data_IF_443186248746
#
_entry.id   IF_443186248746
#
_cell.length_a   1.000
_cell.length_b   1.000
_cell.length_c   1.000
_cell.angle_alpha   90.00
_cell.angle_beta   90.00
_cell.angle_gamma   90.00
#
_symmetry.space_group_name_H-M   'P 1'
#
loop_
_entity.id
_entity.type
_entity.pdbx_description
1 polymer ?
#
# COMPACT_ATOMS: atom_id res chain seq x y z
N UNK A 1 -16.17 26.71 60.29
CA UNK A 1 -15.47 26.38 61.54
C UNK A 1 -14.57 24.95 61.17
N UNK A 2 -13.36 25.00 61.76
CA UNK A 2 -12.18 24.01 61.81
C UNK A 2 -11.91 22.81 60.67
N UNK A 3 -10.49 24.40 60.52
CA UNK A 3 -9.19 23.75 60.61
C UNK A 3 -8.73 22.59 61.03
N UNK A 4 -7.50 21.45 60.24
CA UNK A 4 -6.05 21.92 60.79
C UNK A 4 -5.86 21.04 59.21
N UNK A 5 -4.35 21.69 58.69
CA UNK A 5 -3.19 21.53 58.69
C UNK A 5 -2.55 21.47 59.55
N UNK A 6 -1.29 20.54 59.94
CA UNK A 6 0.18 20.93 59.69
C UNK A 6 1.17 20.20 59.71
N UNK A 7 2.68 20.62 58.72
CA UNK A 7 4.01 20.04 59.61
C UNK A 7 4.65 19.99 58.02
N UNK A 8 5.65 20.87 58.02
CA UNK A 8 6.67 20.98 58.26
C UNK A 8 8.08 20.29 57.53
N UNK A 9 8.42 21.21 55.94
CA UNK A 9 9.87 21.45 55.78
C UNK A 9 11.13 20.55 56.06
N UNK A 10 12.30 20.01 55.20
CA UNK A 10 13.39 20.09 55.48
C UNK A 10 14.17 19.82 54.36
N UNK A 11 14.96 20.50 53.63
CA UNK A 11 16.30 19.69 52.85
C UNK A 11 17.35 20.26 53.46
N UNK A 12 18.71 20.22 53.10
CA UNK A 12 19.18 19.66 51.84
C UNK A 12 20.86 18.72 52.09
N UNK A 13 21.61 19.22 50.40
CA UNK A 13 22.91 18.71 50.67
C UNK A 13 23.26 17.69 50.22
N UNK A 14 24.02 17.42 49.76
CA UNK A 14 25.75 17.03 49.52
C UNK A 14 26.18 17.23 48.19
N UNK A 15 26.87 18.19 47.96
CA UNK A 15 28.28 18.20 46.78
C UNK A 15 28.63 17.51 47.40
N UNK A 16 29.95 16.56 45.80
CA UNK A 16 30.71 17.38 45.27
C UNK A 16 31.18 16.44 43.86
N UNK A 17 32.16 16.75 42.99
CA UNK A 17 32.91 16.19 41.67
C UNK A 17 33.80 15.41 41.64
N UNK A 18 34.03 15.01 40.37
CA UNK A 18 35.61 14.51 40.13
C UNK A 18 35.13 14.49 38.36
N UNK A 19 35.75 15.61 37.53
CA UNK A 19 36.84 15.49 36.29
C UNK A 19 38.28 15.32 36.50
N UNK A 20 39.50 15.38 35.44
CA UNK A 20 39.34 15.74 34.38
C UNK A 20 40.32 14.76 33.51
N UNK A 21 40.27 14.68 32.45
CA UNK A 21 41.32 14.65 31.23
C UNK A 21 41.91 13.16 31.04
N UNK A 22 41.46 12.88 29.58
CA UNK A 22 43.07 12.56 28.73
C UNK A 22 42.66 12.67 27.15
N UNK A 23 43.03 13.47 26.66
CA UNK A 23 43.46 14.08 25.28
C UNK A 23 43.76 13.03 24.26
N UNK A 24 43.22 12.96 23.61
CA UNK A 24 44.70 12.07 21.97
C UNK A 24 43.75 12.22 21.13
N UNK A 25 44.78 13.62 20.19
CA UNK A 25 44.74 13.75 18.91
C UNK A 25 45.40 12.83 17.90
N UNK A 26 44.21 13.36 16.83
CA UNK A 26 45.20 13.61 15.67
C UNK A 26 46.13 12.75 14.78
N UNK A 27 45.90 12.09 13.65
CA UNK A 27 46.36 12.16 12.39
C UNK A 27 46.24 11.25 11.63
N UNK A 28 46.12 11.87 10.41
CA UNK A 28 44.95 11.32 9.05
C UNK A 28 45.99 10.71 8.03
N UNK A 29 45.24 10.21 7.05
CA UNK A 29 45.97 10.19 5.86
C UNK A 29 46.72 8.84 5.39
N UNK A 30 46.35 8.22 4.45
CA UNK A 30 47.22 7.14 3.11
C UNK A 30 46.43 7.11 2.18
N UNK A 31 46.30 7.90 1.27
CA UNK A 31 45.63 7.42 0.02
C UNK A 31 46.90 7.62 -0.81
N UNK A 32 47.14 6.61 -0.55
CA UNK A 32 48.26 5.86 -1.79
C UNK A 32 47.96 6.44 -3.50
N UNK A 33 48.12 7.74 -3.88
CA UNK A 33 48.21 8.00 -5.33
C UNK A 33 49.44 7.61 -5.67
N UNK A 34 49.09 6.35 -6.64
CA UNK A 34 50.70 6.06 -7.84
C UNK A 34 50.07 6.85 -9.12
N UNK A 35 51.37 7.33 -9.60
CA UNK A 35 51.16 8.01 -10.85
C UNK A 35 51.68 7.13 -12.03
N UNK A 36 51.02 7.17 -12.80
CA UNK A 36 50.97 6.32 -14.09
C UNK A 36 51.64 7.50 -15.20
N UNK A 37 53.20 7.02 -16.02
CA UNK A 37 53.76 8.12 -16.65
C UNK A 37 52.91 8.14 -18.04
N UNK A 38 51.91 9.16 -18.00
CA UNK A 38 51.69 9.97 -19.59
C UNK A 38 50.20 10.18 -19.12
N UNK A 39 49.68 11.27 -19.24
CA UNK A 39 48.95 12.14 -18.85
C UNK A 39 47.76 11.77 -19.39
N UNK A 40 46.92 10.99 -19.63
CA UNK A 40 45.55 10.49 -19.68
C UNK A 40 44.76 10.06 -18.71
N UNK A 41 43.94 10.97 -18.37
CA UNK A 41 42.90 10.26 -17.44
C UNK A 41 42.18 8.78 -17.85
N UNK A 42 42.48 8.10 -17.28
CA UNK A 42 40.91 6.80 -17.53
C UNK A 42 40.42 6.80 -16.40
N UNK A 43 39.26 7.07 -16.56
CA UNK A 43 37.89 7.23 -15.53
C UNK A 43 38.56 5.41 -15.25
N UNK A 44 38.40 4.99 -14.29
CA UNK A 44 38.47 3.88 -13.83
C UNK A 44 36.62 3.60 -14.06
N UNK A 45 36.30 2.84 -14.15
CA UNK A 45 34.90 2.22 -14.54
C UNK A 45 34.12 2.13 -12.83
N UNK A 46 33.58 2.79 -12.36
CA UNK A 46 33.14 3.22 -11.03
C UNK A 46 32.35 1.95 -10.73
N UNK A 47 32.80 0.89 -9.66
CA UNK A 47 32.11 -0.33 -9.41
C UNK A 47 30.84 -0.22 -9.30
N UNK A 48 29.82 -0.30 -10.48
CA UNK A 48 28.71 -0.52 -10.33
C UNK A 48 28.08 -1.40 -9.23
N UNK A 49 27.90 -1.21 -7.99
CA UNK A 49 27.32 -2.40 -7.19
C UNK A 49 26.20 -2.10 -7.54
N UNK A 50 25.47 -2.91 -7.79
CA UNK A 50 23.98 -2.89 -8.51
C UNK A 50 23.19 -2.21 -7.20
N UNK A 51 22.83 -0.74 -7.60
CA UNK A 51 22.59 -0.16 -7.24
C UNK A 51 20.76 -0.38 -6.47
N UNK A 52 21.05 -0.74 -5.02
CA UNK A 52 19.50 -1.72 -4.45
C UNK A 52 18.51 -1.30 -5.35
N UNK A 53 17.75 -2.59 -5.38
CA UNK A 53 16.39 -2.68 -5.94
C UNK A 53 15.55 -2.16 -4.97
N UNK A 54 15.62 -0.46 -5.43
CA UNK A 54 14.72 0.00 -4.53
C UNK A 54 13.02 0.08 -5.05
N UNK A 55 12.61 -0.34 -4.18
CA UNK A 55 10.94 -0.97 -3.84
C UNK A 55 10.62 0.98 -4.17
N UNK A 56 10.30 1.17 -5.31
CA UNK A 56 10.06 2.57 -5.73
C UNK A 56 8.42 2.47 -6.41
N UNK A 57 7.76 2.26 -6.00
CA UNK A 57 6.30 1.37 -6.50
C UNK A 57 5.54 1.29 -5.49
N UNK A 58 4.45 2.13 -5.50
CA UNK A 58 2.89 2.10 -4.53
C UNK A 58 2.23 1.96 -5.59
N UNK A 59 1.52 0.86 -4.69
CA UNK A 59 0.11 -0.23 -5.24
C UNK A 59 -1.19 0.07 -4.27
N UNK A 60 -1.77 1.00 -5.28
CA UNK A 60 -3.23 1.23 -4.64
C UNK A 60 -4.14 0.30 -4.72
N UNK A 61 -5.12 -0.57 -3.96
CA UNK A 61 -5.97 -1.57 -4.47
C UNK A 61 -7.39 -1.44 -3.90
N UNK A 62 -8.37 -0.97 -4.99
CA UNK A 62 -9.47 -1.84 -4.12
C UNK A 62 -9.79 -2.89 -3.81
N UNK A 63 -11.07 -3.13 -2.67
CA UNK A 63 -11.07 -4.63 -1.67
C UNK A 63 -12.47 -5.19 -3.10
N UNK A 64 -13.43 -4.29 -2.63
CA UNK A 64 -14.76 -4.24 -3.10
C UNK A 64 -14.61 -4.39 -4.87
N UNK A 65 -14.96 -5.44 -5.09
CA UNK A 65 -15.62 -5.45 -6.73
C UNK A 65 -14.34 -5.38 -7.57
N UNK A 66 -13.32 -4.98 -6.85
CA UNK A 66 -11.53 -5.63 -7.35
C UNK A 66 -10.83 -6.38 -7.04
N UNK A 67 -10.27 -7.34 -5.50
CA UNK A 67 -10.24 -8.32 -5.36
C UNK A 67 -11.56 -9.49 -4.54
N UNK A 68 -12.29 -8.85 -4.17
CA UNK A 68 -13.49 -9.58 -4.28
C UNK A 68 -14.29 -9.45 -4.73
N UNK A 69 -15.49 -10.43 -5.55
CA UNK A 69 -16.60 -9.71 -6.48
C UNK A 69 -17.92 -9.90 -5.11
N UNK A 70 -17.63 -8.41 -4.18
CA UNK A 70 -18.31 -8.34 -3.01
C UNK A 70 -19.92 -8.06 -3.28
N UNK A 71 -20.42 -7.38 -4.81
CA UNK A 71 -21.78 -6.77 -5.47
C UNK A 71 -22.28 -8.41 -5.41
N UNK A 72 -21.58 -9.04 -6.39
CA UNK A 72 -21.91 -10.34 -6.93
C UNK A 72 -22.44 -11.37 -5.73
N UNK A 73 -21.40 -11.28 -4.74
CA UNK A 73 -21.70 -12.34 -3.40
C UNK A 73 -23.18 -12.05 -3.10
N UNK A 74 -22.95 -10.57 -2.71
CA UNK A 74 -24.65 -9.81 -2.23
C UNK A 74 -25.75 -10.54 -3.10
N UNK A 75 -25.56 -10.22 -4.36
CA UNK A 75 -26.72 -11.12 -4.72
C UNK A 75 -27.15 -11.92 -4.72
N UNK A 76 -26.33 -13.00 -4.42
CA UNK A 76 -26.06 -14.23 -3.67
C UNK A 76 -27.09 -14.38 -2.95
N UNK A 77 -27.33 -13.36 -1.43
CA UNK A 77 -27.70 -13.33 -0.26
C UNK A 77 -26.95 -14.00 0.89
N UNK A 78 -25.40 -14.08 0.29
CA UNK A 78 -24.33 -14.58 1.08
C UNK A 78 -23.79 -13.42 2.16
N UNK A 79 -24.51 -12.28 2.29
CA UNK A 79 -23.98 -11.58 3.41
C UNK A 79 -24.04 -11.65 4.60
N UNK A 80 -23.79 -12.15 5.52
CA UNK A 80 -23.99 -12.76 6.91
C UNK A 80 -24.85 -11.36 6.97
N UNK A 81 -26.25 -11.45 8.24
CA UNK A 81 -27.22 -10.81 9.04
C UNK A 81 -26.09 -10.25 10.40
N UNK A 82 -25.80 -10.74 10.78
CA UNK A 82 -25.13 -10.88 11.96
C UNK A 82 -23.43 -11.38 11.89
N UNK A 83 -22.87 -10.40 12.69
CA UNK A 83 -21.51 -10.17 12.46
C UNK A 83 -20.87 -11.71 13.45
N UNK A 84 -21.80 -12.74 13.53
CA UNK A 84 -21.32 -14.36 13.84
C UNK A 84 -22.01 -15.19 12.94
N UNK A 85 -22.34 -14.50 12.09
CA UNK A 85 -23.05 -15.46 11.26
C UNK A 85 -22.36 -16.05 9.65
N UNK A 86 -22.17 -17.09 9.68
CA UNK A 86 -20.83 -17.58 8.38
C UNK A 86 -22.31 -18.18 7.19
N UNK A 87 -21.77 -17.80 6.14
CA UNK A 87 -22.83 -17.85 4.97
C UNK A 87 -22.85 -19.46 4.95
N UNK A 88 -23.63 -20.27 4.42
CA UNK A 88 -23.89 -21.79 3.82
C UNK A 88 -23.92 -21.34 2.50
N UNK A 89 -22.48 -21.24 1.71
CA UNK A 89 -22.21 -21.05 0.82
C UNK A 89 -22.70 -22.21 -0.69
N UNK A 90 -23.25 -22.46 -1.56
CA UNK A 90 -22.97 -23.20 -2.44
C UNK A 90 -22.09 -23.74 -3.03
N UNK A 91 -21.93 -24.85 -3.49
CA UNK A 91 -20.66 -25.48 -3.91
C UNK A 91 -20.06 -25.32 -4.97
N UNK A 92 -20.72 -24.80 -5.70
CA UNK A 92 -20.16 -24.67 -7.17
C UNK A 92 -19.80 -22.63 -7.01
N UNK A 93 -20.95 -22.18 -5.88
CA UNK A 93 -20.18 -20.88 -5.82
C UNK A 93 -18.51 -20.80 -4.92
N UNK A 94 -18.46 -21.72 -4.08
CA UNK A 94 -17.45 -21.89 -3.25
C UNK A 94 -16.36 -22.01 -4.00
N UNK A 95 -16.13 -23.49 -5.47
CA UNK A 95 -15.24 -23.41 -6.05
C UNK A 95 -14.74 -22.20 -6.88
N UNK A 96 -15.79 -21.14 -7.32
CA UNK A 96 -15.51 -20.12 -8.18
C UNK A 96 -14.88 -18.96 -7.27
N UNK A 97 -15.42 -19.20 -5.55
CA UNK A 97 -14.39 -18.38 -5.22
C UNK A 97 -13.17 -18.54 -4.23
N UNK A 98 -12.54 -19.78 -4.61
CA UNK A 98 -11.31 -20.70 -4.55
C UNK A 98 -10.70 -20.46 -5.52
N UNK A 99 -11.29 -20.03 -6.31
CA UNK A 99 -10.59 -20.43 -8.18
C UNK A 99 -9.78 -18.82 -8.06
N UNK A 100 -10.62 -17.62 -8.13
CA UNK A 100 -10.56 -16.55 -7.66
C UNK A 100 -9.31 -16.09 -6.42
N UNK A 101 -9.40 -16.87 -5.30
CA UNK A 101 -8.64 -16.76 -4.32
C UNK A 101 -7.28 -17.00 -4.90
N UNK A 102 -6.88 -18.06 -5.61
CA UNK A 102 -5.93 -18.26 -5.64
C UNK A 102 -5.46 -17.22 -6.74
N UNK A 103 -6.03 -16.36 -7.85
CA UNK A 103 -5.83 -15.75 -8.98
C UNK A 103 -5.26 -14.61 -7.67
N UNK A 104 -6.07 -14.31 -6.74
CA UNK A 104 -5.53 -13.11 -5.62
C UNK A 104 -4.42 -13.22 -5.26
N UNK A 105 -3.85 -13.90 -4.49
CA UNK A 105 -2.77 -14.71 -3.77
C UNK A 105 -1.58 -14.31 -4.95
N UNK A 106 -1.94 -14.74 -5.82
CA UNK A 106 -0.83 -14.65 -6.88
C UNK A 106 -0.50 -13.41 -7.26
N UNK A 107 -1.63 -12.41 -7.47
CA UNK A 107 -1.25 -11.12 -7.70
C UNK A 107 -1.08 -10.53 -6.51
N UNK A 108 -1.36 -10.64 -5.33
CA UNK A 108 -0.68 -9.83 -4.12
C UNK A 108 0.51 -10.28 -3.96
N UNK A 109 1.18 -11.30 -4.33
CA UNK A 109 2.73 -11.87 -3.36
C UNK A 109 3.56 -11.60 -4.85
N UNK A 110 3.27 -11.34 -6.16
CA UNK A 110 4.22 -11.07 -7.41
C UNK A 110 3.78 -9.22 -6.68
N UNK A 111 2.82 -8.82 -6.52
CA UNK A 111 2.86 -6.65 -6.27
C UNK A 111 3.73 -6.65 -5.31
N UNK A 112 3.92 -7.36 -4.02
CA UNK A 112 4.48 -6.60 -2.98
C UNK A 112 5.95 -7.35 -3.60
N UNK A 113 6.66 -7.51 -4.47
CA UNK A 113 8.27 -7.58 -4.98
C UNK A 113 8.64 -6.43 -5.82
N UNK A 114 7.27 -5.26 -6.35
CA UNK A 114 7.92 -4.28 -7.13
C UNK A 114 7.52 -2.77 -5.89
N UNK A 115 7.37 -3.37 -4.86
CA UNK A 115 7.16 -2.25 -3.63
C UNK A 115 5.97 -2.63 -2.58
N UNK A 116 5.44 -1.42 -2.41
CA UNK A 116 4.34 -1.32 -1.22
C UNK A 116 3.27 -1.35 -1.41
N UNK A 117 2.68 -2.26 -1.39
CA UNK A 117 0.66 -2.61 -1.23
C UNK A 117 0.08 -2.18 -0.30
N UNK A 118 -1.29 -0.94 -0.63
CA UNK A 118 -1.90 -1.07 0.22
C UNK A 118 -3.44 -1.25 -0.28
N UNK A 119 -4.13 -1.65 0.29
CA UNK A 119 -5.91 -1.93 0.06
C UNK A 119 -6.19 -0.37 0.98
N UNK A 120 -6.54 0.37 0.13
CA UNK A 120 -7.75 1.22 0.34
C UNK A 120 -9.36 0.93 -0.03
N UNK A 121 -10.24 0.64 0.80
CA UNK A 121 -11.94 0.38 0.77
C UNK A 121 -12.64 1.58 0.66
N UNK A 122 -13.96 1.65 0.76
CA UNK A 122 -14.67 2.63 1.18
C UNK A 122 -15.57 1.70 2.19
N UNK A 123 -15.34 0.65 1.94
CA UNK A 123 -15.87 -0.02 3.43
C UNK A 123 -15.57 0.66 4.68
N UNK A 124 -16.34 0.03 5.42
CA UNK A 124 -15.78 -0.04 7.05
C UNK A 124 -14.64 -0.43 7.33
N UNK A 125 -13.75 0.14 9.03
CA UNK A 125 -13.04 -1.12 9.14
C UNK A 125 -12.90 -2.20 10.07
N UNK A 126 -12.25 -3.26 9.32
CA UNK A 126 -12.52 -4.69 9.68
C UNK A 126 -13.41 -5.39 8.50
N UNK A 127 -13.85 -4.61 7.44
CA UNK A 127 -14.79 -5.27 6.44
C UNK A 127 -13.61 -6.00 5.52
N UNK A 128 -12.77 -6.13 5.04
CA UNK A 128 -12.17 -6.37 4.37
C UNK A 128 -11.24 -7.72 4.97
N UNK A 129 -11.00 -7.52 6.21
CA UNK A 129 -10.18 -8.85 7.08
C UNK A 129 -11.89 -9.90 7.32
N UNK A 130 -13.17 -9.50 7.51
CA UNK A 130 -14.06 -9.92 8.14
C UNK A 130 -14.62 -10.97 6.59
N UNK A 131 -14.80 -10.12 5.17
CA UNK A 131 -15.13 -10.69 4.22
C UNK A 131 -14.13 -11.65 3.80
N UNK A 132 -12.39 -11.51 3.65
CA UNK A 132 -11.69 -12.01 3.36
C UNK A 132 -11.87 -13.89 4.25
N UNK A 133 -11.80 -13.91 5.47
CA UNK A 133 -12.44 -14.66 6.12
C UNK A 133 -13.61 -15.88 5.94
N UNK A 134 -14.33 -14.86 5.43
CA UNK A 134 -15.70 -16.06 4.79
C UNK A 134 -15.90 -16.49 3.35
N UNK A 135 -15.00 -15.84 2.58
CA UNK A 135 -15.40 -16.16 0.86
C UNK A 135 -13.66 -15.98 0.45
N UNK A 136 -12.54 -15.79 1.01
CA UNK A 136 -11.04 -16.01 0.27
C UNK A 136 -10.21 -16.09 1.58
N UNK A 137 -10.30 -17.23 2.73
CA UNK A 137 -9.69 -17.20 4.00
C UNK A 137 -8.19 -17.37 3.30
N UNK A 138 -7.98 -17.76 2.77
CA UNK A 138 -6.42 -17.86 2.41
C UNK A 138 -5.64 -16.97 1.69
N UNK A 139 -6.01 -15.47 1.65
CA UNK A 139 -5.55 -13.99 1.13
C UNK A 139 -5.24 -13.53 2.65
N UNK A 140 -5.61 -14.04 3.93
CA UNK A 140 -5.67 -13.40 4.84
C UNK A 140 -3.94 -13.63 5.53
N UNK A 141 -3.53 -14.46 5.40
CA UNK A 141 -2.03 -14.42 5.43
C UNK A 141 -1.06 -13.22 5.32
N UNK A 142 -1.28 -13.17 3.58
CA UNK A 142 -0.56 -12.20 3.67
C UNK A 142 -1.63 -10.49 3.38
N UNK A 143 -2.40 -10.34 3.70
CA UNK A 143 -2.97 -9.36 3.91
C UNK A 143 -2.58 -8.94 5.47
N UNK A 144 -2.83 -9.72 6.30
CA UNK A 144 -2.15 -9.41 7.41
C UNK A 144 -0.58 -9.56 7.78
N UNK A 145 0.15 -10.05 6.95
CA UNK A 145 1.64 -9.88 7.48
C UNK A 145 2.49 -8.73 6.70
N UNK A 146 2.23 -8.84 5.53
CA UNK A 146 2.41 -7.67 3.86
C UNK A 146 1.73 -6.86 3.70
N UNK A 147 0.09 -6.71 3.99
CA UNK A 147 -0.45 -5.46 2.79
C UNK A 147 -1.09 -4.69 4.25
N UNK A 148 -0.41 -3.05 3.88
CA UNK A 148 -1.57 -2.12 4.98
C UNK A 148 -2.84 -2.17 4.23
N UNK A 149 -3.81 -2.62 5.25
CA UNK A 149 -5.46 -2.03 4.76
C UNK A 149 -6.15 -0.83 5.13
N UNK A 150 -6.27 -0.05 4.64
CA UNK A 150 -6.79 1.34 5.32
C UNK A 150 -8.41 1.16 4.71
N UNK A 151 -8.92 1.48 5.76
CA UNK A 151 -10.74 1.96 5.52
C UNK A 151 -11.05 3.79 5.09
N UNK A 152 -11.28 3.92 3.54
CA UNK A 152 -11.18 5.43 3.78
C UNK A 152 -12.55 6.13 4.47
N UNK A 153 -13.04 4.97 4.67
CA UNK A 153 -14.70 5.63 5.24
C UNK A 153 -14.49 5.68 6.55
N UNK A 154 -14.04 5.04 7.13
CA UNK A 154 -14.13 4.98 8.57
C UNK A 154 -13.01 6.24 8.81
N UNK A 155 -11.80 6.49 8.02
CA UNK A 155 -11.14 7.15 8.51
C UNK A 155 -11.58 8.67 8.08
N UNK A 156 -12.31 9.22 6.73
CA UNK A 156 -12.00 10.10 6.45
C UNK A 156 -14.12 10.92 6.44
N UNK A 157 -15.05 9.82 6.50
CA UNK A 157 -16.34 10.31 6.41
C UNK A 157 -16.79 11.58 7.38
N UNK A 158 -16.18 11.16 8.89
CA UNK A 158 -16.52 12.84 9.39
C UNK A 158 -16.08 13.79 8.68
N UNK A 159 -15.18 13.90 8.53
CA UNK A 159 -14.42 15.17 8.07
C UNK A 159 -14.86 15.13 6.59
N UNK A 160 -15.69 14.84 5.37
CA UNK A 160 -15.77 14.83 4.53
C UNK A 160 -17.24 14.13 4.69
N UNK A 161 -18.10 14.20 5.27
CA UNK A 161 -19.55 13.58 4.96
C UNK A 161 -20.08 13.85 3.91
N UNK A 162 -20.93 12.56 3.55
CA UNK A 162 -21.21 12.62 1.95
C UNK A 162 -20.51 12.41 0.81
N UNK A 163 -19.35 12.88 1.22
CA UNK A 163 -18.48 12.87 0.01
C UNK A 163 -17.22 11.89 0.00
N UNK A 164 -17.78 10.77 -0.60
CA UNK A 164 -16.90 9.27 -0.76
C UNK A 164 -15.71 9.47 -1.55
N UNK A 165 -15.76 10.15 -3.01
CA UNK A 165 -14.69 10.53 -3.31
C UNK A 165 -13.55 11.55 -2.61
N UNK A 166 -13.90 12.17 -1.75
CA UNK A 166 -12.77 12.70 -1.05
C UNK A 166 -12.35 12.19 -0.05
N UNK A 167 -12.76 10.93 0.46
CA UNK A 167 -12.25 9.64 1.36
C UNK A 167 -11.29 9.45 0.44
N UNK A 168 -11.27 8.51 -0.55
CA UNK A 168 -9.95 7.98 -1.37
C UNK A 168 -8.77 9.11 -1.39
N UNK A 169 -8.93 10.45 -1.81
CA UNK A 169 -8.19 11.19 -1.97
C UNK A 169 -7.17 11.54 -0.74
N UNK A 170 -8.00 11.79 0.01
CA UNK A 170 -7.44 11.93 1.87
C UNK A 170 -6.36 11.04 1.92
N UNK A 171 -6.94 9.83 1.55
CA UNK A 171 -6.19 8.41 1.79
C UNK A 171 -4.87 8.18 1.05
N UNK A 172 -4.92 8.58 -0.30
CA UNK A 172 -3.93 8.66 -1.10
C UNK A 172 -2.85 9.49 -0.64
N UNK A 173 -3.31 10.48 -0.54
CA UNK A 173 -2.11 11.81 0.03
C UNK A 173 -1.48 11.33 1.58
N UNK A 174 -2.41 10.62 2.03
CA UNK A 174 -1.65 10.56 3.53
C UNK A 174 -0.79 9.21 3.55
N UNK A 175 -1.35 8.32 2.62
CA UNK A 175 -0.03 7.12 2.00
C UNK A 175 0.83 6.96 1.45
N UNK A 176 0.90 8.16 0.77
CA UNK A 176 2.13 8.66 -0.02
C UNK A 176 2.77 10.00 0.74
N UNK A 177 2.28 11.21 1.20
CA UNK A 177 3.31 12.27 2.03
C UNK A 177 3.38 12.19 3.58
N UNK A 178 2.74 11.41 4.57
CA UNK A 178 2.42 11.08 5.43
C UNK A 178 3.20 10.39 6.36
N UNK A 179 3.62 9.15 5.41
CA UNK A 179 3.74 7.63 6.11
C UNK A 179 5.27 7.59 6.40
N UNK A 180 6.20 8.93 6.31
CA UNK A 180 7.53 8.82 6.89
C UNK A 180 8.27 7.97 5.99
N UNK A 181 7.83 8.34 4.90
CA UNK A 181 8.86 7.86 3.59
C UNK A 181 9.71 8.91 3.59
N UNK A 182 11.21 8.45 3.21
CA UNK A 182 12.25 9.91 2.62
C UNK A 182 12.41 10.13 1.17
N UNK A 183 11.71 9.08 0.39
CA UNK A 183 11.48 9.78 -1.14
C UNK A 183 10.28 9.51 -1.56
N UNK A 184 9.39 10.06 -2.84
CA UNK A 184 8.35 10.18 -3.45
C UNK A 184 9.09 8.42 -4.47
N UNK A 185 8.10 7.82 -4.30
CA UNK A 185 7.51 6.35 -4.98
C UNK A 185 7.93 7.21 -6.60
N UNK A 186 9.14 6.27 -7.79
CA UNK A 186 8.90 6.55 -8.97
C UNK A 186 7.31 6.11 -9.71
N UNK A 187 6.85 5.10 -9.09
CA UNK A 187 5.39 4.67 -10.03
C UNK A 187 4.35 4.63 -8.24
N UNK A 188 2.86 5.39 -9.30
CA UNK A 188 1.92 5.54 -8.32
C UNK A 188 1.10 5.01 -8.82
N UNK A 189 0.45 3.57 -8.64
CA UNK A 189 -0.49 2.97 -9.35
C UNK A 189 -1.54 2.44 -8.66
N UNK A 190 -2.54 2.70 -9.34
CA UNK A 190 -4.64 2.83 -8.84
C UNK A 190 -4.82 1.79 -9.55
N UNK A 191 -5.58 0.83 -8.54
CA UNK A 191 -6.37 -0.32 -9.65
C UNK A 191 -8.07 -0.27 -8.71
N UNK A 192 -9.12 -0.16 -9.50
CA UNK A 192 -10.36 -0.25 -8.57
C UNK A 192 -11.42 -0.22 -9.77
N UNK A 193 -12.44 -1.41 -9.49
CA UNK A 193 -13.93 -1.13 -10.66
C UNK A 193 -14.25 0.57 -10.26
N UNK A 194 -14.15 1.20 -9.23
CA UNK A 194 -14.69 2.35 -9.19
C UNK A 194 -14.12 3.82 -10.10
N UNK A 195 -14.96 4.74 -10.03
CA UNK A 195 -14.02 6.10 -10.79
C UNK A 195 -13.36 7.05 -9.31
N UNK A 196 -13.23 6.31 -8.20
CA UNK A 196 -12.93 6.68 -6.97
C UNK A 196 -11.53 6.92 -6.84
N UNK A 197 -10.38 5.07 -7.66
CA UNK A 197 -9.55 5.68 -7.33
C UNK A 197 -8.91 6.00 -8.30
N UNK A 198 -9.42 6.16 -9.59
CA UNK A 198 -8.32 6.97 -10.64
C UNK A 198 -8.96 8.65 -9.83
N UNK A 199 -9.99 9.01 -9.52
CA UNK A 199 -10.49 10.30 -9.39
C UNK A 199 -8.56 10.60 -8.13
N UNK A 200 -8.98 9.81 -7.08
CA UNK A 200 -7.83 9.76 -6.21
C UNK A 200 -6.18 10.03 -6.86
N UNK A 201 -5.87 9.14 -7.43
CA UNK A 201 -4.78 9.11 -8.26
C UNK A 201 -4.52 10.59 -8.73
N UNK A 202 -5.47 11.16 -10.04
CA UNK A 202 -5.62 12.43 -10.40
C UNK A 202 -5.43 13.61 -9.71
N UNK A 203 -5.69 13.53 -8.46
CA UNK A 203 -5.55 14.65 -7.86
C UNK A 203 -4.57 14.45 -6.73
N UNK A 204 -3.83 13.32 -6.48
CA UNK A 204 -2.69 13.11 -6.31
C UNK A 204 -1.58 13.66 -7.04
N UNK A 205 -1.56 13.39 -8.34
CA UNK A 205 -1.14 13.17 -9.08
C UNK A 205 -0.68 15.19 -9.87
N UNK A 206 -2.09 15.73 -9.63
CA UNK A 206 -2.21 17.17 -9.62
C UNK A 206 -1.58 17.94 -8.20
N UNK A 207 -1.57 17.67 -7.50
CA UNK A 207 -1.21 18.10 -6.33
C UNK A 207 0.28 18.01 -5.83
N UNK A 208 0.63 17.00 -6.59
CA UNK A 208 2.29 17.03 -6.11
C UNK A 208 3.48 18.12 -7.19
N UNK A 209 4.36 17.85 -5.93
CA UNK A 209 5.10 18.65 -6.40
C UNK A 209 6.52 17.78 -6.65
N UNK A 210 6.30 16.66 -6.65
CA UNK A 210 7.53 15.35 -7.13
C UNK A 210 7.14 14.75 -8.26
N UNK A 211 7.99 14.27 -9.08
CA UNK A 211 7.73 13.78 -10.30
C UNK A 211 7.17 12.34 -10.09
N UNK A 212 6.55 11.41 -10.46
CA UNK A 212 6.12 9.74 -10.21
C UNK A 212 5.35 9.60 -11.50
N UNK A 213 5.93 8.81 -11.95
CA UNK A 213 4.42 7.63 -13.15
C UNK A 213 3.14 7.80 -12.58
N UNK A 214 2.18 8.16 -12.77
CA UNK A 214 0.66 7.82 -12.22
C UNK A 214 0.16 6.72 -13.15
N UNK A 215 -0.52 5.94 -12.97
CA UNK A 215 -0.79 4.47 -13.69
C UNK A 215 -2.32 4.04 -13.08
N UNK A 216 -3.48 4.52 -13.79
CA UNK A 216 -4.70 4.53 -13.35
C UNK A 216 -5.16 3.01 -14.09
N UNK A 217 -5.74 1.53 -13.49
CA UNK A 217 -6.75 0.58 -14.16
C UNK A 217 -7.70 0.27 -13.60
N UNK A 218 -8.60 0.65 -14.34
CA UNK A 218 -10.14 0.43 -14.16
C UNK A 218 -10.76 -0.41 -14.49
N UNK A 219 -10.95 -1.38 -13.24
CA UNK A 219 -11.74 -2.93 -13.62
C UNK A 219 -13.01 -2.60 -14.06
N UNK A 220 -13.67 -3.58 -14.31
CA UNK A 220 -15.25 -4.24 -14.57
C UNK A 220 -16.46 -3.55 -13.69
N UNK A 221 -16.95 -3.28 -13.49
CA UNK A 221 -17.93 -2.62 -12.52
C UNK A 221 -18.65 -4.04 -12.51
N UNK A 222 -18.79 -4.12 -10.79
CA UNK A 222 -19.78 -5.59 -10.42
C UNK A 222 -19.35 -6.72 -11.08
N UNK A 223 -18.44 -7.20 -11.29
CA UNK A 223 -18.05 -8.52 -12.01
C UNK A 223 -18.39 -9.81 -11.29
N UNK A 224 -18.73 -10.77 -11.55
CA UNK A 224 -19.18 -12.46 -10.49
C UNK A 224 -17.92 -12.37 -10.64
N UNK A 225 -17.59 -13.48 -9.66
CA UNK A 225 -16.21 -14.49 -9.67
C UNK A 225 -15.72 -15.21 -10.80
N UNK A 226 -15.76 -15.58 -11.65
CA UNK A 226 -15.48 -16.07 -12.89
C UNK A 226 -14.87 -14.50 -13.77
N UNK A 227 -15.69 -13.71 -14.11
CA UNK A 227 -15.21 -12.47 -14.28
C UNK A 227 -13.70 -11.71 -13.98
N UNK A 228 -13.97 -11.38 -12.31
CA UNK A 228 -12.96 -11.13 -11.80
C UNK A 228 -11.95 -12.26 -11.49
N UNK A 229 -11.54 -13.01 -11.49
CA UNK A 229 -11.16 -13.98 -11.91
C UNK A 229 -9.98 -13.50 -13.29
N UNK A 230 -10.63 -13.37 -14.28
CA UNK A 230 -9.95 -13.17 -15.78
C UNK A 230 -9.52 -11.86 -15.77
N UNK A 231 -10.40 -11.21 -15.04
CA UNK A 231 -9.22 -9.55 -14.43
C UNK A 231 -8.31 -9.69 -13.89
N UNK A 232 -8.10 -10.25 -12.61
CA UNK A 232 -7.18 -10.22 -12.10
C UNK A 232 -6.01 -10.97 -12.53
N UNK A 233 -6.30 -12.31 -13.60
CA UNK A 233 -5.13 -12.64 -14.23
C UNK A 233 -4.34 -12.23 -15.62
N UNK A 234 -5.16 -11.26 -15.72
CA UNK A 234 -4.72 -10.48 -17.31
C UNK A 234 -4.30 -9.15 -16.44
N UNK A 235 -4.56 -8.73 -15.06
CA UNK A 235 -3.42 -7.79 -14.14
C UNK A 235 -2.28 -8.72 -13.84
N UNK A 236 -2.29 -9.73 -13.49
CA UNK A 236 -1.24 -10.61 -13.15
C UNK A 236 0.13 -10.90 -14.30
N UNK A 237 -0.54 -11.13 -15.58
CA UNK A 237 0.43 -11.18 -16.48
C UNK A 237 1.02 -9.66 -17.22
N UNK A 238 0.17 -8.88 -16.81
CA UNK A 238 0.49 -7.51 -17.30
C UNK A 238 1.32 -6.64 -16.09
N UNK A 239 1.36 -7.31 -15.20
CA UNK A 239 1.86 -6.51 -13.29
C UNK A 239 3.18 -5.94 -13.60
N UNK A 240 4.02 -6.64 -14.40
CA UNK A 240 5.84 -6.49 -14.81
C UNK A 240 5.51 -5.11 -15.69
N UNK A 241 4.67 -4.85 -17.03
CA UNK A 241 4.82 -4.14 -17.54
C UNK A 241 4.27 -2.66 -16.76
N UNK A 242 2.99 -2.75 -15.99
CA UNK A 242 2.88 -1.81 -15.16
C UNK A 242 3.62 -1.34 -14.26
N UNK A 243 4.59 -2.26 -13.50
CA UNK A 243 4.94 -1.63 -12.65
C UNK A 243 6.35 -0.91 -12.96
N UNK A 244 6.96 -1.70 -14.60
CA UNK A 244 8.62 -0.78 -14.93
C UNK A 244 7.98 0.42 -15.64
N UNK A 245 6.82 0.52 -16.69
CA UNK A 245 6.80 1.07 -17.80
C UNK A 245 6.93 2.94 -17.06
N UNK A 246 7.60 3.92 -17.71
CA UNK A 246 8.34 4.85 -17.73
C UNK A 246 7.30 6.13 -18.26
N UNK A 247 6.05 5.59 -18.32
CA UNK A 247 5.10 7.21 -18.92
C UNK A 247 3.59 6.81 -17.83
N UNK A 248 2.60 8.40 -18.00
CA UNK A 248 2.01 8.07 -16.84
C UNK A 248 0.64 6.96 -17.90
N UNK A 249 -0.09 5.85 -17.21
CA UNK A 249 -1.29 5.31 -18.03
C UNK A 249 -2.31 5.52 -17.25
N UNK A 250 -4.02 5.33 -18.02
CA UNK A 250 -4.88 5.57 -17.90
C UNK A 250 -5.73 4.36 -18.38
N UNK A 251 -6.23 3.40 -18.21
CA UNK A 251 -6.28 2.12 -18.59
C UNK A 251 -7.51 1.47 -17.91
N UNK A 252 -8.77 1.03 -18.87
CA UNK A 252 -9.90 0.61 -18.16
C UNK A 252 -10.02 -0.84 -19.21
N UNK A 253 -10.34 -1.91 -18.36
CA UNK A 253 -10.34 -3.20 -18.81
C UNK A 253 -12.07 -3.29 -19.19
N UNK A 254 -12.74 -3.49 -20.54
CA UNK A 254 -13.71 -3.74 -21.01
C UNK A 254 -14.36 -5.00 -21.30
N UNK A 255 -15.85 -5.30 -21.42
CA UNK A 255 -16.23 -6.61 -21.40
C UNK A 255 -16.21 -7.55 -22.36
N UNK A 256 -15.70 -6.55 -23.82
CA UNK A 256 -14.97 -6.99 -25.06
C UNK A 256 -14.05 -7.59 -24.76
N UNK A 257 -12.98 -6.93 -24.26
CA UNK A 257 -11.75 -7.51 -23.94
C UNK A 257 -11.60 -8.79 -23.19
N UNK A 258 -12.58 -9.38 -22.42
CA UNK A 258 -12.81 -10.37 -20.99
C UNK A 258 -13.16 -11.44 -22.64
N UNK A 259 -13.96 -11.06 -23.14
CA UNK A 259 -14.97 -12.25 -24.26
C UNK A 259 -13.42 -12.39 -25.39
N UNK A 260 -12.94 -11.89 -25.31
CA UNK A 260 -11.87 -11.97 -26.10
C UNK A 260 -10.15 -13.17 -25.95
N UNK A 261 -10.45 -13.21 -24.30
CA UNK A 261 -9.44 -14.04 -23.90
C UNK A 261 -9.47 -14.85 -23.00
#
# INVERSE_FOLDING_TARGET
>A
LDRETPGTQVAPRHDDPVTPDARRSSSPSDTRSTMAPNGVMYEEPTDSSPTSTANDTVIFLDWDDTLLASTWVGKLGLRPKYVNEKPVIPEDVKLQLEELEECVIALLENAIKYGRVVIITAAETGWVELSASLFMPRTLPIIQSMIKVVSARSTYEELYPGAPKKWKIEAFQHEVYNNCQSTTPKHIISIGDGPTEREALINLKMSSYASFHAKSLKLITYPNAVELKMEVRLLLDNLHTLCTHEEDMDLQISKEVLQAA
#
